data_IF_945061201872
#
_entry.id   IF_945061201872
#
_cell.length_a   1.000
_cell.length_b   1.000
_cell.length_c   1.000
_cell.angle_alpha   90.00
_cell.angle_beta   90.00
_cell.angle_gamma   90.00
#
_symmetry.space_group_name_H-M   'P 1'
#
loop_
_entity.id
_entity.type
_entity.pdbx_description
1 polymer ?
#
# COMPACT_ATOMS: atom_id res chain seq x y z
N UNK A 1 -23.09 13.32 -1.73
CA UNK A 1 -22.02 11.58 -1.45
C UNK A 1 -20.60 12.16 -0.85
N UNK A 2 -19.43 11.63 -0.16
CA UNK A 2 -18.36 11.91 0.48
C UNK A 2 -17.66 11.81 -1.26
N UNK A 3 -16.52 12.50 -1.51
CA UNK A 3 -15.83 12.33 -2.86
C UNK A 3 -14.11 11.86 -2.71
N UNK A 4 -14.66 10.79 -2.78
CA UNK A 4 -13.78 9.48 -2.95
C UNK A 4 -12.83 9.23 -4.14
N UNK A 5 -11.58 9.06 -3.97
CA UNK A 5 -10.35 9.14 -5.00
C UNK A 5 -9.27 7.48 -4.82
N UNK A 6 -9.33 6.61 -5.22
CA UNK A 6 -8.26 6.02 -5.03
C UNK A 6 -7.03 6.10 -5.75
N UNK A 7 -6.38 5.90 -5.42
CA UNK A 7 -4.61 5.97 -6.13
C UNK A 7 -3.90 4.85 -5.90
N UNK A 8 -3.23 4.60 -6.94
CA UNK A 8 -1.59 3.43 -6.40
C UNK A 8 -0.67 4.39 -7.03
N UNK A 9 0.34 3.58 -7.51
CA UNK A 9 1.70 4.14 -8.31
C UNK A 9 2.53 4.33 -7.85
N UNK A 10 2.39 4.59 -5.86
CA UNK A 10 3.48 5.38 -5.46
C UNK A 10 4.81 4.18 -4.34
N UNK A 11 3.08 3.29 -4.50
CA UNK A 11 3.52 1.79 -3.66
C UNK A 11 3.37 2.73 -1.89
N UNK A 12 2.91 3.36 -1.46
CA UNK A 12 3.06 3.81 -0.42
C UNK A 12 1.50 4.41 0.28
N UNK A 13 0.81 3.51 1.08
CA UNK A 13 -0.18 3.61 1.84
C UNK A 13 -0.56 4.67 2.39
N UNK A 14 -1.73 5.88 2.12
CA UNK A 14 -2.29 6.88 2.89
C UNK A 14 -3.46 7.36 2.46
N UNK A 15 -3.62 8.10 3.37
CA UNK A 15 -4.90 8.72 3.08
C UNK A 15 -4.44 10.46 2.94
N UNK A 16 -5.15 10.95 2.27
CA UNK A 16 -4.81 12.60 2.04
C UNK A 16 -6.13 13.02 1.89
N UNK A 17 -5.73 14.09 2.52
CA UNK A 17 -7.57 15.65 2.83
C UNK A 17 -7.13 16.71 1.96
N UNK A 18 -8.18 17.58 0.90
CA UNK A 18 -8.43 18.80 0.55
C UNK A 18 -7.31 19.71 1.83
N UNK A 19 -7.61 19.46 2.77
CA UNK A 19 -6.54 20.27 3.62
C UNK A 19 -4.91 20.29 3.88
N UNK A 20 -4.81 19.08 2.80
CA UNK A 20 -3.47 18.78 2.58
C UNK A 20 -3.08 17.96 4.01
N UNK A 21 -3.97 17.39 4.68
CA UNK A 21 -3.84 16.56 6.18
C UNK A 21 -3.49 15.38 5.21
N UNK A 22 -2.57 14.70 6.16
CA UNK A 22 -2.31 13.12 5.52
C UNK A 22 -2.29 12.33 6.90
N UNK A 23 -2.90 11.25 6.82
CA UNK A 23 -2.50 10.04 7.41
C UNK A 23 -2.14 8.89 7.38
N UNK A 24 -1.49 8.31 7.94
CA UNK A 24 -0.52 7.03 7.63
C UNK A 24 -1.72 6.07 8.00
N UNK A 25 -1.76 5.26 7.68
CA UNK A 25 -2.99 4.10 7.57
C UNK A 25 -2.49 3.11 9.16
N UNK A 26 -3.43 2.94 10.21
CA UNK A 26 -3.15 1.84 11.26
C UNK A 26 -3.34 0.66 10.36
N UNK A 27 -2.32 -0.52 10.29
CA UNK A 27 -2.34 -1.51 9.61
C UNK A 27 -3.65 -2.44 10.57
N UNK A 28 -4.51 -2.88 9.51
CA UNK A 28 -5.76 -3.78 9.97
C UNK A 28 -6.75 -3.18 10.76
N UNK A 29 -6.67 -1.94 10.77
CA UNK A 29 -7.58 -1.29 11.65
C UNK A 29 -8.61 -0.29 10.35
N UNK A 30 -9.74 -0.24 10.83
CA UNK A 30 -10.85 0.91 10.10
C UNK A 30 -10.68 2.14 10.20
N UNK A 31 -10.28 3.03 9.22
CA UNK A 31 -10.64 4.66 9.16
C UNK A 31 -12.14 4.72 8.58
N UNK A 32 -12.98 5.71 9.49
CA UNK A 32 -13.76 6.40 9.21
C UNK A 32 -14.45 7.24 8.34
N UNK A 33 -14.34 7.25 6.92
CA UNK A 33 -14.47 8.17 5.91
C UNK A 33 -15.78 9.48 6.20
N UNK A 34 -15.14 10.84 6.27
CA UNK A 34 -16.25 11.54 6.70
C UNK A 34 -17.20 12.14 5.32
N UNK A 35 -18.18 12.56 6.11
CA UNK A 35 -19.11 12.67 4.97
C UNK A 35 -18.88 13.70 3.64
N UNK A 36 -18.41 14.49 4.45
CA UNK A 36 -18.19 16.34 3.93
C UNK A 36 -17.08 16.93 3.49
N UNK A 37 -16.04 15.88 3.23
CA UNK A 37 -14.87 15.87 2.54
C UNK A 37 -14.37 14.97 1.91
N UNK A 38 -12.71 15.71 0.36
CA UNK A 38 -12.99 15.07 -0.31
C UNK A 38 -11.27 14.50 -0.27
N UNK A 39 -11.21 12.83 0.02
CA UNK A 39 -10.15 12.65 0.20
C UNK A 39 -9.89 11.70 -0.92
N UNK A 40 -8.67 11.47 -1.05
CA UNK A 40 -7.38 10.28 -2.14
C UNK A 40 -7.02 9.29 -0.64
N UNK A 41 -7.73 8.21 -1.12
CA UNK A 41 -6.69 7.18 -0.62
C UNK A 41 -5.60 6.53 -1.76
N UNK A 42 -4.46 6.52 -1.36
CA UNK A 42 -3.65 5.35 -1.72
C UNK A 42 -3.70 4.18 -1.05
N UNK A 43 -3.78 3.63 -1.98
CA UNK A 43 -3.90 1.63 -1.55
C UNK A 43 -2.54 0.76 -1.25
N UNK A 44 -1.89 1.50 -1.57
CA UNK A 44 -0.09 0.94 -1.13
C UNK A 44 0.05 -0.26 -2.60
N UNK A 45 1.13 -1.04 -1.73
CA UNK A 45 0.79 -2.00 -3.42
C UNK A 45 1.37 -3.57 -2.64
N UNK A 46 0.67 -4.59 -3.33
CA UNK A 46 0.65 -6.08 -3.31
C UNK A 46 1.90 -6.04 -3.14
N UNK A 47 2.22 -6.15 -4.46
CA UNK A 47 3.75 -6.80 -4.75
C UNK A 47 5.04 -6.17 -4.80
N UNK A 48 5.07 -4.85 -4.81
CA UNK A 48 6.48 -3.94 -3.99
C UNK A 48 6.08 -2.80 -3.46
N UNK A 49 6.04 -3.04 -2.02
CA UNK A 49 5.44 -1.69 -1.10
C UNK A 49 6.96 -0.95 -0.77
N UNK A 50 7.05 0.50 -0.80
CA UNK A 50 7.95 1.29 -0.66
C UNK A 50 7.69 2.22 1.10
N UNK A 51 7.63 1.85 1.56
CA UNK A 51 7.73 2.60 2.72
C UNK A 51 7.69 1.56 3.79
N UNK A 52 8.77 0.77 3.86
CA UNK A 52 9.73 0.45 5.21
C UNK A 52 8.89 -0.99 5.30
N UNK A 53 8.11 -1.28 4.98
CA UNK A 53 6.96 -2.55 5.46
C UNK A 53 6.88 -3.44 4.38
N UNK A 54 7.56 -4.61 4.34
CA UNK A 54 7.66 -5.48 3.32
C UNK A 54 6.34 -6.72 3.14
N UNK A 55 5.32 -6.27 3.94
CA UNK A 55 4.20 -7.17 3.22
C UNK A 55 3.44 -6.25 3.15
N UNK A 56 2.41 -7.18 1.83
CA UNK A 56 2.03 -6.86 0.97
C UNK A 56 0.53 -5.75 1.61
N UNK A 57 0.29 -4.94 1.10
CA UNK A 57 -0.72 -3.91 1.27
C UNK A 57 -1.83 -3.75 0.00
N UNK A 58 -3.31 -4.10 0.76
CA UNK A 58 -4.32 -3.96 -0.33
C UNK A 58 -4.97 -3.41 0.91
N UNK A 59 -6.73 -2.35 0.54
CA UNK A 59 -7.60 -1.85 1.16
C UNK A 59 -8.56 -2.71 0.84
N UNK A 60 -9.49 -2.70 1.79
CA UNK A 60 -11.11 -3.27 1.98
C UNK A 60 -11.72 -1.98 2.26
N UNK A 61 -12.95 -2.08 1.19
CA UNK A 61 -13.98 -0.75 1.79
C UNK A 61 -15.47 -1.52 2.30
N UNK A 62 -15.73 -1.41 3.49
CA UNK A 62 -17.15 -1.78 4.02
C UNK A 62 -17.92 -0.46 4.17
N UNK A 63 -18.87 -0.15 3.77
CA UNK A 63 -19.34 1.09 3.55
C UNK A 63 -18.36 2.72 3.51
N UNK A 64 -18.72 3.27 4.90
CA UNK A 64 -17.91 3.97 5.04
C UNK A 64 -16.57 4.05 5.72
N UNK A 65 -15.98 2.39 5.44
CA UNK A 65 -14.75 2.16 6.43
C UNK A 65 -13.69 2.10 5.17
N UNK A 66 -12.68 1.79 5.50
CA UNK A 66 -11.31 2.09 4.35
C UNK A 66 -10.49 1.08 5.87
N UNK A 67 -10.34 0.22 5.44
CA UNK A 67 -9.08 -0.95 5.55
C UNK A 67 -7.84 -1.10 5.13
N UNK A 68 -6.44 -0.52 5.58
CA UNK A 68 -5.63 -0.73 4.86
C UNK A 68 -4.73 -2.18 5.84
N UNK A 69 -5.07 -3.64 4.71
CA UNK A 69 -4.46 -4.49 5.19
C UNK A 69 -3.00 -4.74 4.95
N UNK A 70 -2.24 -5.15 5.78
CA UNK A 70 -1.11 -5.77 6.03
C UNK A 70 -0.89 -7.23 6.21
N UNK A 71 -0.11 -7.75 4.88
CA UNK A 71 -0.32 -9.39 5.16
C UNK A 71 1.23 -9.88 4.52
N UNK A 72 1.47 -10.57 5.49
CA UNK A 72 3.02 -11.24 5.02
C UNK A 72 2.99 -12.40 4.31
N UNK A 73 3.95 -12.57 3.37
CA UNK A 73 4.16 -13.84 2.03
C UNK A 73 5.30 -13.80 1.80
N UNK A 74 6.00 -15.06 1.00
CA UNK A 74 7.02 -15.33 1.26
C UNK A 74 7.99 -14.50 0.18
N UNK A 75 8.37 -13.28 0.25
CA UNK A 75 9.38 -12.40 -0.70
C UNK A 75 10.48 -13.08 -0.73
N UNK A 76 10.85 -14.45 -0.03
CA UNK A 76 12.08 -14.84 -0.79
C UNK A 76 12.13 -15.80 -1.71
N UNK A 77 10.93 -16.23 -1.81
CA UNK A 77 10.42 -17.25 -2.87
C UNK A 77 10.56 -16.49 -4.10
N UNK A 78 10.23 -15.19 -4.08
CA UNK A 78 9.73 -14.28 -5.35
C UNK A 78 11.33 -13.38 -5.77
N UNK A 79 12.11 -12.85 -4.64
CA UNK A 79 13.79 -12.71 -4.96
C UNK A 79 14.49 -14.15 -5.51
N UNK A 80 14.07 -15.19 -5.05
CA UNK A 80 15.35 -16.11 -5.62
C UNK A 80 14.61 -16.27 -7.12
N UNK A 81 13.33 -15.82 -8.06
CA UNK A 81 12.55 -16.14 -9.08
C UNK A 81 13.14 -15.17 -9.88
N UNK A 82 13.51 -13.53 -9.29
CA UNK A 82 14.17 -12.24 -9.61
C UNK A 82 15.47 -12.81 -9.98
N UNK A 83 16.11 -13.85 -8.94
CA UNK A 83 17.70 -13.63 -8.97
C UNK A 83 18.05 -14.83 -10.11
N UNK A 84 17.17 -15.86 -10.23
CA UNK A 84 17.40 -16.95 -11.33
C UNK A 84 17.03 -16.12 -12.57
N UNK A 85 16.43 -15.40 -12.70
CA UNK A 85 16.21 -14.37 -14.23
C UNK A 85 17.13 -13.77 -14.70
N UNK A 86 18.18 -13.91 -15.45
CA UNK A 86 19.27 -13.47 -16.25
C UNK A 86 19.03 -11.84 -16.40
N UNK A 87 17.84 -11.72 -17.04
CA UNK A 87 17.41 -9.89 -17.80
C UNK A 87 17.10 -9.22 -16.62
N UNK A 88 16.77 -9.96 -15.31
CA UNK A 88 16.67 -9.00 -14.03
C UNK A 88 17.74 -8.42 -13.31
N UNK A 89 17.67 -7.04 -12.93
CA UNK A 89 19.03 -6.60 -12.04
C UNK A 89 18.30 -7.64 -10.72
N UNK A 90 19.72 -7.58 -9.94
CA UNK A 90 19.46 -8.16 -7.97
C UNK A 90 18.99 -7.13 -7.87
N UNK A 91 18.99 -6.01 -7.83
CA UNK A 91 18.28 -4.88 -6.62
C UNK A 91 16.83 -5.00 -7.12
N UNK A 92 16.11 -5.75 -7.73
CA UNK A 92 14.64 -5.63 -7.70
C UNK A 92 13.82 -6.39 -7.35
N UNK A 93 14.87 -7.30 -6.78
CA UNK A 93 14.21 -7.94 -6.00
C UNK A 93 14.74 -8.14 -4.23
N UNK A 94 15.62 -7.44 -4.14
CA UNK A 94 16.35 -7.29 -2.78
C UNK A 94 15.65 -6.05 -1.97
N UNK A 95 14.92 -5.03 -3.15
CA UNK A 95 13.91 -4.17 -2.49
C UNK A 95 13.10 -4.66 -1.86
N UNK A 96 12.58 -5.84 -2.21
CA UNK A 96 11.26 -6.89 -1.15
C UNK A 96 11.48 -7.18 -0.06
N UNK A 97 13.18 -7.43 0.59
CA UNK A 97 13.04 -7.79 1.98
C UNK A 97 13.08 -6.37 2.95
N UNK A 98 13.21 -5.16 2.06
CA UNK A 98 12.99 -4.39 3.13
C UNK A 98 11.55 -3.62 3.19
N UNK A 99 11.49 -3.62 1.58
CA UNK A 99 9.92 -2.44 1.42
C UNK A 99 10.53 -1.13 0.57
N UNK A 100 11.51 -1.22 -0.20
CA UNK A 100 12.18 0.51 -0.65
C UNK A 100 12.00 0.18 -2.60
#
# INVERSE_FOLDING_TARGET
>A
APQLTFVGHSHVPGIFFESRKYIAPVNNEPFEIPTNEKIIINVGSVGQPRDYDNRACWVEVDGRRVTHHRVPYNFHQTYEKVRSTRMLHISLGARLIIGV
#
